data_IF_082132801230
#
_entry.id   IF_082132801230
#
_cell.length_a   1.000
_cell.length_b   1.000
_cell.length_c   1.000
_cell.angle_alpha   90.00
_cell.angle_beta   90.00
_cell.angle_gamma   90.00
#
_symmetry.space_group_name_H-M   'P 1'
#
loop_
_entity.id
_entity.type
_entity.pdbx_description
1 polymer ?
#
# COMPACT_ATOMS: atom_id res chain seq x y z
N UNK A 1 -7.17 -5.85 -34.72
CA UNK A 1 -6.94 -4.61 -34.20
C UNK A 1 -8.16 -4.26 -33.21
N UNK A 2 -7.92 -4.95 -32.02
CA UNK A 2 -8.69 -4.39 -30.89
C UNK A 2 -9.34 -3.38 -30.68
N UNK A 3 -10.41 -3.16 -30.66
CA UNK A 3 -10.66 -1.49 -30.03
C UNK A 3 -10.94 -1.48 -28.93
N UNK A 4 -10.24 -0.93 -28.15
CA UNK A 4 -10.53 -0.64 -26.55
C UNK A 4 -12.08 0.23 -26.37
N UNK A 5 -12.85 -0.28 -26.18
CA UNK A 5 -14.12 0.75 -26.47
C UNK A 5 -13.96 1.30 -24.95
N UNK A 6 -13.74 2.54 -24.71
CA UNK A 6 -14.24 2.93 -23.53
C UNK A 6 -15.79 3.18 -23.12
N UNK A 7 -15.82 2.79 -22.06
CA UNK A 7 -17.44 2.65 -21.34
C UNK A 7 -17.66 4.69 -21.62
N UNK A 8 -19.14 4.60 -21.88
CA UNK A 8 -19.37 6.06 -21.79
C UNK A 8 -19.41 6.97 -20.65
N UNK A 9 -18.09 7.52 -20.52
CA UNK A 9 -17.94 8.54 -19.62
C UNK A 9 -16.53 8.33 -18.67
N UNK A 10 -15.61 7.22 -19.72
CA UNK A 10 -14.51 6.94 -19.11
C UNK A 10 -13.61 8.30 -19.79
N UNK A 11 -12.99 9.11 -18.64
CA UNK A 11 -11.84 10.29 -19.33
C UNK A 11 -11.28 9.31 -19.16
N UNK A 12 -9.10 9.11 -19.61
CA UNK A 12 -8.20 8.21 -19.02
C UNK A 12 -7.42 9.42 -18.45
N UNK A 13 -7.24 9.51 -16.92
CA UNK A 13 -6.86 10.77 -16.52
C UNK A 13 -5.17 10.10 -16.95
N UNK A 14 -4.77 11.87 -17.16
CA UNK A 14 -3.57 11.68 -17.66
C UNK A 14 -2.45 11.62 -16.52
N UNK A 15 -1.13 10.43 -17.04
CA UNK A 15 -0.41 10.19 -16.18
C UNK A 15 0.21 10.99 -15.41
N UNK A 16 0.52 11.08 -14.56
CA UNK A 16 0.94 12.33 -13.73
C UNK A 16 2.65 12.27 -13.92
N UNK A 17 3.13 13.23 -14.10
CA UNK A 17 4.83 12.69 -14.75
C UNK A 17 4.99 13.64 -13.27
N UNK A 18 6.22 12.90 -12.45
CA UNK A 18 7.16 13.52 -11.43
C UNK A 18 8.40 14.02 -11.86
N UNK A 19 8.58 15.18 -12.17
CA UNK A 19 9.96 15.95 -12.17
C UNK A 19 11.04 15.97 -10.62
N UNK A 20 11.80 15.31 -10.92
CA UNK A 20 12.35 15.50 -9.83
C UNK A 20 14.26 15.88 -10.11
N UNK A 21 14.75 16.62 -9.46
CA UNK A 21 16.20 17.06 -9.64
C UNK A 21 16.28 16.44 -8.23
N UNK A 22 17.67 15.74 -8.47
CA UNK A 22 18.28 15.40 -6.67
C UNK A 22 17.87 13.79 -6.98
N UNK A 23 17.85 13.17 -5.62
CA UNK A 23 17.98 11.87 -4.78
C UNK A 23 16.46 11.40 -4.75
N UNK A 24 15.68 10.80 -5.32
CA UNK A 24 14.74 10.44 -5.03
C UNK A 24 14.82 8.62 -4.80
N UNK A 25 13.54 8.77 -3.19
CA UNK A 25 13.27 7.58 -2.65
C UNK A 25 12.35 6.46 -3.07
N UNK A 26 12.37 5.35 -3.81
CA UNK A 26 11.07 4.17 -4.01
C UNK A 26 11.26 2.97 -2.68
N UNK A 27 9.77 2.95 -2.33
CA UNK A 27 10.22 2.15 -1.12
C UNK A 27 8.53 1.19 -1.53
N UNK A 28 8.39 0.26 -1.40
CA UNK A 28 7.25 -0.48 -1.26
C UNK A 28 7.12 -1.50 -0.43
N UNK A 29 5.45 -2.12 -0.22
CA UNK A 29 5.34 -3.15 0.89
C UNK A 29 5.50 -2.75 2.09
N UNK A 30 5.05 -1.88 2.67
CA UNK A 30 5.04 -1.86 4.12
C UNK A 30 4.27 -2.96 4.87
N UNK A 31 3.06 -3.35 4.70
CA UNK A 31 2.14 -4.42 5.05
C UNK A 31 1.93 -4.41 6.05
N UNK A 32 1.62 -2.72 6.80
CA UNK A 32 0.99 -2.90 8.25
C UNK A 32 2.12 -2.56 9.24
N UNK A 33 3.49 -2.98 8.78
CA UNK A 33 4.76 -2.86 9.68
C UNK A 33 5.08 -1.17 9.47
N UNK A 34 4.50 -1.19 10.80
CA UNK A 34 4.72 0.32 11.25
C UNK A 34 6.30 1.07 11.25
N UNK A 35 7.40 -0.46 12.21
CA UNK A 35 8.43 -0.07 12.46
C UNK A 35 9.06 0.40 11.69
N UNK A 36 9.25 -0.61 10.40
CA UNK A 36 10.34 -0.73 9.14
C UNK A 36 9.62 0.44 8.37
N UNK A 37 8.03 0.84 8.14
CA UNK A 37 7.90 1.70 7.69
C UNK A 37 8.50 3.12 8.09
N UNK A 38 8.10 3.05 9.22
CA UNK A 38 9.59 4.31 10.07
C UNK A 38 10.98 4.73 9.76
N UNK A 39 11.43 3.54 9.93
CA UNK A 39 12.85 3.39 9.63
C UNK A 39 12.93 3.91 8.09
N UNK A 40 12.23 3.35 7.23
CA UNK A 40 12.59 4.19 5.95
C UNK A 40 12.44 5.37 5.71
N UNK A 41 10.93 6.44 6.44
CA UNK A 41 11.23 7.86 6.39
C UNK A 41 11.69 7.73 7.32
N UNK A 42 12.66 7.32 8.17
CA UNK A 42 13.75 7.90 9.14
C UNK A 42 14.96 8.28 8.09
N UNK A 43 15.51 7.40 7.50
CA UNK A 43 16.57 7.50 6.69
C UNK A 43 16.43 8.69 5.12
N UNK A 44 15.01 8.63 4.72
CA UNK A 44 14.46 9.89 3.84
C UNK A 44 14.93 11.07 4.81
N UNK A 45 14.90 11.33 5.74
CA UNK A 45 14.92 12.39 6.38
C UNK A 45 16.21 12.80 6.70
N UNK A 46 17.35 11.50 7.05
CA UNK A 46 18.70 11.79 7.26
C UNK A 46 19.28 11.96 5.86
N UNK A 47 18.80 11.73 4.67
CA UNK A 47 19.42 11.56 3.23
C UNK A 47 18.64 12.80 2.80
N UNK A 48 18.05 13.64 3.89
CA UNK A 48 17.47 15.08 3.25
C UNK A 48 16.72 15.10 1.91
N UNK A 49 15.88 13.67 1.46
CA UNK A 49 14.68 13.43 1.06
C UNK A 49 13.56 13.81 1.42
N UNK A 50 13.08 15.09 0.19
CA UNK A 50 12.14 15.86 1.19
C UNK A 50 10.85 14.50 0.25
N UNK A 51 9.67 14.69 0.88
CA UNK A 51 8.35 14.52 1.21
C UNK A 51 7.94 13.78 -0.50
N UNK A 52 8.02 15.03 -1.12
CA UNK A 52 7.61 15.12 -3.04
C UNK A 52 8.29 14.32 -3.66
N UNK A 53 10.28 13.96 -2.96
CA UNK A 53 11.02 12.91 -3.88
C UNK A 53 10.51 11.47 -2.82
N UNK A 54 9.64 10.80 -2.27
CA UNK A 54 9.43 9.82 -2.01
C UNK A 54 8.17 9.22 -2.67
N UNK A 55 8.46 8.41 -2.79
CA UNK A 55 7.17 7.50 -3.91
C UNK A 55 6.93 5.80 -3.12
N UNK A 56 5.84 5.70 -2.71
CA UNK A 56 5.45 4.62 -1.78
C UNK A 56 4.31 3.99 -3.40
N UNK A 57 5.26 2.73 -3.80
CA UNK A 57 4.58 1.91 -4.29
C UNK A 57 3.07 1.13 -3.93
N UNK A 58 2.63 1.18 -2.60
CA UNK A 58 1.56 0.58 -2.87
C UNK A 58 1.57 -0.97 -2.12
N UNK A 59 0.61 -1.35 -1.44
CA UNK A 59 0.89 -2.62 -0.31
C UNK A 59 1.14 -2.13 0.70
N UNK A 60 0.29 -0.95 1.29
CA UNK A 60 0.36 -0.32 2.37
C UNK A 60 0.07 -0.92 3.67
N UNK A 61 -0.98 -1.69 3.55
CA UNK A 61 -2.31 -2.28 4.62
C UNK A 61 -1.49 -4.05 4.46
N UNK A 62 -2.16 -4.86 5.07
CA UNK A 62 -2.11 -6.44 4.90
C UNK A 62 -1.06 -6.70 5.66
N UNK A 63 -0.75 -7.65 6.24
CA UNK A 63 0.04 -9.00 6.84
C UNK A 63 0.73 -8.88 7.67
N UNK A 64 1.00 -7.02 8.62
CA UNK A 64 1.30 -6.56 9.72
C UNK A 64 -0.02 -6.40 10.11
N UNK A 65 0.64 -6.11 11.63
CA UNK A 65 -0.87 -5.17 12.86
C UNK A 65 -0.93 -4.00 13.01
N UNK A 66 -0.63 -3.00 12.33
CA UNK A 66 -0.30 -1.78 12.78
C UNK A 66 -1.07 -0.98 11.18
N UNK A 67 -1.77 -1.56 10.87
CA UNK A 67 -2.18 -1.18 9.59
C UNK A 67 -2.73 0.60 9.62
N UNK A 68 -3.70 0.67 10.15
CA UNK A 68 -4.09 2.45 10.80
C UNK A 68 -2.86 2.89 10.84
N UNK A 69 -2.41 2.53 11.37
CA UNK A 69 -0.48 3.82 11.64
C UNK A 69 0.10 3.57 10.62
N UNK A 70 -0.22 2.72 9.91
CA UNK A 70 0.70 2.49 8.80
C UNK A 70 0.33 3.89 7.96
N UNK A 71 -1.12 3.60 7.56
CA UNK A 71 -1.26 4.23 6.35
C UNK A 71 -1.00 5.51 6.85
N UNK A 72 -1.76 6.18 8.18
CA UNK A 72 -1.18 7.66 8.47
C UNK A 72 0.18 7.93 8.48
N UNK A 73 0.77 7.35 8.62
CA UNK A 73 2.35 7.23 8.72
C UNK A 73 2.55 8.03 7.08
N UNK A 74 1.91 7.20 6.20
CA UNK A 74 2.87 7.13 4.74
C UNK A 74 1.73 7.88 4.43
N UNK A 75 0.53 8.54 4.82
CA UNK A 75 0.36 10.11 4.32
C UNK A 75 0.62 11.00 4.50
N UNK A 76 1.16 11.38 5.68
CA UNK A 76 1.80 12.00 6.35
C UNK A 76 3.14 12.33 6.04
N UNK A 77 3.82 11.35 6.15
CA UNK A 77 5.19 11.71 5.24
C UNK A 77 5.68 11.50 3.65
N UNK A 78 4.72 10.08 2.86
CA UNK A 78 5.50 10.46 1.43
C UNK A 78 3.97 11.02 0.54
N UNK A 79 4.67 12.33 -0.61
CA UNK A 79 4.10 12.84 -1.13
C UNK A 79 3.67 12.14 -1.87
N UNK A 80 4.17 10.82 -2.69
CA UNK A 80 3.90 10.18 -3.91
C UNK A 80 3.34 8.63 -3.95
N UNK A 81 1.84 8.18 -3.72
CA UNK A 81 1.57 7.12 -3.11
C UNK A 81 0.85 6.29 -4.49
N UNK A 82 1.18 4.90 -4.49
CA UNK A 82 0.65 4.15 -5.73
C UNK A 82 -0.31 3.21 -5.26
N UNK A 83 -1.43 2.84 -5.51
CA UNK A 83 -2.25 2.19 -4.80
C UNK A 83 -1.60 0.45 -5.61
N UNK A 84 -1.43 -0.42 -4.39
CA UNK A 84 -1.09 -1.61 -4.67
C UNK A 84 -2.17 -2.84 -4.85
N UNK A 85 -1.78 -4.04 -5.27
CA UNK A 85 -3.31 -5.10 -5.00
C UNK A 85 -3.64 -5.39 -4.06
N UNK A 86 -2.76 -5.35 -2.98
CA UNK A 86 -3.85 -5.30 -1.62
C UNK A 86 -5.04 -4.34 -1.37
N UNK A 87 -4.64 -2.99 -1.28
CA UNK A 87 -5.30 -1.78 -1.72
C UNK A 87 -6.70 -2.07 -2.46
N UNK A 88 -6.31 -2.35 -3.56
CA UNK A 88 -7.19 -2.66 -4.66
C UNK A 88 -8.09 -3.84 -4.62
N UNK A 89 -7.63 -4.99 -4.23
CA UNK A 89 -8.55 -5.93 -3.65
C UNK A 89 -9.15 -5.89 -2.64
N UNK A 90 -8.74 -4.84 -1.61
CA UNK A 90 -9.52 -4.86 -0.31
C UNK A 90 -10.53 -3.58 -0.91
N UNK A 91 -10.55 -2.43 -1.72
CA UNK A 91 -11.46 -1.28 -1.94
C UNK A 91 -12.46 -2.40 -2.83
N UNK A 92 -11.95 -3.43 -3.85
CA UNK A 92 -12.85 -3.90 -4.63
C UNK A 92 -13.58 -5.17 -3.76
N UNK A 93 -13.55 -5.33 -2.50
CA UNK A 93 -14.01 -6.38 -1.72
C UNK A 93 -14.18 -7.59 -1.72
N UNK A 94 -12.66 -7.80 -3.15
CA UNK A 94 -12.65 -9.33 -3.31
C UNK A 94 -12.04 -10.01 -2.18
N UNK A 95 -12.29 -11.04 -2.56
CA UNK A 95 -12.10 -11.62 -0.95
C UNK A 95 -10.68 -12.68 -1.54
N UNK A 96 -10.31 -12.82 -2.80
CA UNK A 96 -9.09 -13.48 -3.55
C UNK A 96 -7.98 -13.31 -2.79
N UNK A 97 -7.31 -11.88 -2.40
CA UNK A 97 -5.88 -11.62 -1.95
C UNK A 97 -6.08 -11.60 -0.60
N UNK A 98 -7.73 -11.42 0.18
CA UNK A 98 -7.92 -11.92 1.83
C UNK A 98 -7.52 -13.71 1.82
N UNK A 99 -8.21 -14.48 0.72
CA UNK A 99 -7.97 -15.61 0.83
C UNK A 99 -6.65 -16.31 1.10
N UNK A 100 -5.65 -15.81 0.42
CA UNK A 100 -4.57 -16.10 -0.07
C UNK A 100 -3.61 -16.02 1.43
N UNK A 101 -3.86 -14.64 2.30
CA UNK A 101 -3.21 -14.02 3.04
C UNK A 101 -3.53 -14.76 4.58
N UNK A 102 -5.35 -14.91 4.75
CA UNK A 102 -5.79 -15.85 5.13
C UNK A 102 -4.80 -17.42 5.56
N UNK A 103 -4.61 -17.74 4.59
CA UNK A 103 -4.19 -19.56 4.42
C UNK A 103 -2.54 -19.22 5.07
N UNK A 104 -1.45 -18.23 4.34
CA UNK A 104 -0.52 -17.55 4.82
C UNK A 104 -0.31 -17.69 6.28
N UNK A 105 -1.35 -17.09 6.94
CA UNK A 105 -1.61 -16.19 7.79
C UNK A 105 -1.82 -17.82 9.44
N UNK A 106 -2.33 -18.43 8.83
CA UNK A 106 -3.23 -19.99 9.57
C UNK A 106 -1.45 -20.71 9.51
N UNK A 107 -0.97 -20.62 8.27
CA UNK A 107 -0.13 -21.45 7.99
C UNK A 107 1.17 -21.16 8.92
N UNK A 108 1.28 -19.70 9.69
CA UNK A 108 1.89 -19.29 9.92
C UNK A 108 1.80 -19.19 11.71
N UNK A 109 0.59 -19.17 11.88
CA UNK A 109 -0.14 -19.80 13.42
C UNK A 109 -0.47 -18.63 13.60
N UNK A 110 -0.26 -17.27 12.59
CA UNK A 110 -0.52 -15.78 13.40
C UNK A 110 -2.08 -15.69 13.03
N UNK A 111 -2.82 -14.93 13.81
CA UNK A 111 -4.60 -14.67 13.06
C UNK A 111 -4.23 -13.41 12.30
N UNK A 112 -5.14 -13.41 11.18
CA UNK A 112 -5.36 -12.34 10.40
C UNK A 112 -6.19 -11.08 11.18
N UNK A 113 -5.64 -10.07 10.97
CA UNK A 113 -6.37 -8.79 10.93
C UNK A 113 -7.71 -8.95 10.24
N UNK A 114 -9.01 -8.37 11.47
CA UNK A 114 -9.92 -8.11 11.01
C UNK A 114 -10.39 -9.55 10.80
N UNK A 115 -10.10 -10.72 10.89
CA UNK A 115 -11.04 -11.74 10.73
C UNK A 115 -12.03 -12.17 11.71
N UNK A 116 -13.34 -12.35 11.27
CA UNK A 116 -15.07 -12.48 11.88
C UNK A 116 -14.93 -13.56 12.21
N UNK A 117 -13.62 -14.03 12.42
CA UNK A 117 -13.80 -16.10 12.87
C UNK A 117 -13.70 -15.65 14.37
N UNK A 118 -13.58 -14.57 15.03
CA UNK A 118 -13.70 -14.72 16.26
C UNK A 118 -14.73 -14.89 17.24
N UNK A 119 -15.60 -15.58 16.68
CA UNK A 119 -17.17 -15.90 17.25
C UNK A 119 -16.82 -17.06 18.04
N UNK A 120 -15.87 -17.08 19.09
CA UNK A 120 -16.17 -17.96 19.77
C UNK A 120 -17.48 -18.22 20.38
N UNK A 121 -18.45 -19.30 19.56
CA UNK A 121 -19.90 -19.35 20.02
C UNK A 121 -19.49 -20.08 21.77
#
# INVERSE_FOLDING_TARGET
MTKFRASKGFMPRPIPLLHVDGPLMVFGGPYSNLEATRAVLDEATRLSISADRIICTGDVVAYGADAAATVDLVRDRVGNVVMGNCEESLAAGSDDAVAGFRQEAAASGCQPLGSPTLRAS
#
